data_IF_854683841667
#
_entry.id   IF_854683841667
#
_cell.length_a   1.000
_cell.length_b   1.000
_cell.length_c   1.000
_cell.angle_alpha   90.00
_cell.angle_beta   90.00
_cell.angle_gamma   90.00
#
_symmetry.space_group_name_H-M   'P 1'
#
loop_
_entity.id
_entity.type
_entity.pdbx_description
1 polymer ?
#
# COMPACT_ATOMS: atom_id res chain seq x y z
N UNK A 1 18.37 -28.16 -4.11
CA UNK A 1 19.05 -26.62 -3.38
C UNK A 1 17.68 -25.55 -3.29
N UNK A 2 16.72 -25.49 -4.22
CA UNK A 2 16.15 -24.27 -4.31
C UNK A 2 15.07 -24.04 -2.75
N UNK A 3 14.65 -25.32 -2.73
CA UNK A 3 14.02 -25.43 -1.62
C UNK A 3 14.89 -24.99 0.46
N UNK A 4 16.28 -25.44 0.02
CA UNK A 4 17.33 -25.10 1.24
C UNK A 4 17.34 -23.73 1.47
N UNK A 5 17.72 -23.37 0.07
CA UNK A 5 17.68 -21.67 0.00
C UNK A 5 16.37 -20.79 -0.06
N UNK A 6 15.09 -21.20 0.20
CA UNK A 6 14.07 -20.44 0.51
C UNK A 6 13.79 -20.84 1.84
N UNK A 7 13.92 -21.84 2.66
CA UNK A 7 13.59 -22.08 4.13
C UNK A 7 14.69 -21.10 4.46
N UNK A 8 16.27 -21.14 4.40
CA UNK A 8 16.86 -20.04 4.95
C UNK A 8 16.53 -18.80 5.19
N UNK A 9 15.76 -17.98 3.75
CA UNK A 9 15.16 -17.09 3.63
C UNK A 9 14.26 -16.81 4.37
N UNK A 10 13.60 -17.74 4.74
CA UNK A 10 12.11 -17.36 5.52
C UNK A 10 12.62 -17.77 7.35
N UNK A 11 13.62 -18.08 7.60
CA UNK A 11 14.15 -18.26 8.67
C UNK A 11 14.90 -16.92 9.27
N UNK A 12 15.64 -16.92 8.33
CA UNK A 12 16.29 -15.26 8.55
C UNK A 12 14.98 -14.26 8.50
N UNK A 13 14.12 -14.03 8.03
CA UNK A 13 12.99 -12.91 7.84
C UNK A 13 12.50 -13.18 9.17
N UNK A 14 11.86 -14.41 9.38
CA UNK A 14 11.14 -14.86 11.06
C UNK A 14 12.70 -13.85 12.27
N UNK A 15 13.42 -14.42 12.26
CA UNK A 15 14.46 -13.67 13.14
C UNK A 15 14.45 -12.47 13.22
N UNK A 16 14.26 -11.58 11.77
CA UNK A 16 14.55 -10.46 11.70
C UNK A 16 13.12 -9.41 12.21
N UNK A 17 12.23 -10.49 12.21
CA UNK A 17 10.22 -9.97 12.49
C UNK A 17 10.34 -9.56 13.88
N UNK A 18 10.57 -10.62 14.71
CA UNK A 18 11.26 -11.17 16.07
C UNK A 18 11.86 -10.04 16.48
N UNK A 19 12.47 -9.19 15.83
CA UNK A 19 13.38 -8.08 16.61
C UNK A 19 12.88 -6.30 16.01
N UNK A 20 12.30 -6.79 15.34
CA UNK A 20 10.83 -5.37 15.19
C UNK A 20 10.20 -5.06 15.68
N UNK A 21 9.33 -5.88 16.20
CA UNK A 21 8.37 -5.63 17.47
C UNK A 21 8.14 -4.49 18.28
N UNK A 22 8.53 -3.15 17.71
CA UNK A 22 8.43 -1.99 18.91
C UNK A 22 8.25 -0.95 18.00
N UNK A 23 7.08 -0.43 17.44
CA UNK A 23 6.73 0.54 17.17
C UNK A 23 4.45 0.10 17.04
N UNK A 24 4.04 0.80 17.77
CA UNK A 24 2.96 0.99 17.94
C UNK A 24 2.57 2.25 16.95
N UNK A 25 1.45 2.07 16.22
CA UNK A 25 0.79 3.25 15.43
C UNK A 25 0.42 4.54 16.94
N UNK A 26 0.36 5.35 15.92
CA UNK A 26 0.14 6.56 16.97
C UNK A 26 -1.56 6.64 17.19
N UNK A 27 -2.59 5.77 16.42
CA UNK A 27 -3.98 5.70 16.13
C UNK A 27 -4.37 4.47 16.52
N UNK A 28 -5.15 3.79 17.63
CA UNK A 28 -5.41 2.56 17.73
C UNK A 28 -6.75 2.55 17.31
N UNK A 29 -7.70 2.42 15.96
CA UNK A 29 -9.25 2.73 15.84
C UNK A 29 -9.84 1.31 16.47
N UNK A 30 -10.92 1.73 17.51
CA UNK A 30 -11.56 0.79 18.15
C UNK A 30 -12.83 0.54 16.99
N UNK A 31 -12.61 -0.77 16.44
CA UNK A 31 -13.43 -0.93 15.71
C UNK A 31 -14.42 -1.59 15.88
N UNK A 32 -16.22 -1.24 15.73
CA UNK A 32 -17.23 -1.61 16.17
C UNK A 32 -18.07 -3.04 15.29
N UNK A 33 -17.97 -3.56 15.96
CA UNK A 33 -18.48 -4.91 15.32
C UNK A 33 -20.25 -4.59 14.93
N UNK A 34 -20.42 -5.13 13.84
CA UNK A 34 -21.56 -4.82 13.44
C UNK A 34 -22.22 -6.14 12.49
N UNK A 35 -23.41 -6.49 12.36
CA UNK A 35 -24.09 -7.61 11.89
C UNK A 35 -24.44 -7.01 10.18
N UNK A 36 -24.35 -7.99 8.70
CA UNK A 36 -24.80 -7.76 7.57
C UNK A 36 -25.91 -8.05 7.57
N UNK A 37 -27.01 -7.65 7.04
CA UNK A 37 -28.36 -7.68 6.59
C UNK A 37 -28.65 -7.84 4.89
N UNK A 38 -29.90 -8.78 4.93
CA UNK A 38 -30.52 -8.97 3.86
C UNK A 38 -31.33 -7.59 3.44
N UNK A 39 -30.97 -8.01 1.77
CA UNK A 39 -32.16 -7.09 1.07
C UNK A 39 -33.06 -7.25 -0.05
N UNK A 40 -34.57 -6.19 -0.27
CA UNK A 40 -35.37 -6.55 -1.28
C UNK A 40 -35.11 -5.21 -1.91
N UNK A 41 -36.32 -4.73 -2.64
CA UNK A 41 -36.43 -3.46 -3.68
C UNK A 41 -36.18 -2.28 -2.95
N UNK A 42 -36.56 -1.97 -2.09
CA UNK A 42 -35.79 -1.40 -0.67
C UNK A 42 -34.52 -0.65 -1.39
N UNK A 43 -33.37 -1.66 -1.83
CA UNK A 43 -31.98 -1.53 -2.26
C UNK A 43 -31.98 -0.17 -2.94
N UNK A 44 -32.58 0.30 -4.10
CA UNK A 44 -32.25 1.35 -4.77
C UNK A 44 -32.52 2.84 -3.94
N UNK A 45 -33.58 3.04 -3.51
CA UNK A 45 -34.39 3.79 -2.55
C UNK A 45 -33.00 4.14 -1.30
N UNK A 46 -32.64 2.79 -0.46
CA UNK A 46 -31.41 2.93 0.39
C UNK A 46 -30.43 3.04 -0.16
N UNK A 47 -29.89 2.86 -1.56
CA UNK A 47 -28.66 3.26 -2.11
C UNK A 47 -28.56 5.04 -2.65
N UNK A 48 -30.06 5.40 -3.18
CA UNK A 48 -30.30 6.82 -3.27
C UNK A 48 -29.75 7.93 -2.00
N UNK A 49 -30.37 7.49 -0.96
CA UNK A 49 -30.23 7.83 0.19
C UNK A 49 -28.77 8.07 0.84
N UNK A 50 -28.45 7.19 0.56
CA UNK A 50 -26.96 7.10 0.73
C UNK A 50 -26.00 8.01 0.12
N UNK A 51 -26.12 7.70 -1.22
CA UNK A 51 -25.62 8.98 -1.93
C UNK A 51 -25.74 10.37 -2.22
N UNK A 52 -27.33 10.78 -1.82
CA UNK A 52 -27.64 11.97 -0.30
C UNK A 52 -26.76 12.27 0.51
N UNK A 53 -27.05 11.49 0.97
CA UNK A 53 -25.29 11.30 2.73
C UNK A 53 -24.39 11.93 2.15
N UNK A 54 -24.17 10.93 0.94
CA UNK A 54 -22.47 11.29 0.92
C UNK A 54 -22.31 12.80 0.20
N UNK A 55 -23.03 13.31 -0.31
CA UNK A 55 -23.14 14.29 -1.28
C UNK A 55 -22.85 15.72 -0.50
N UNK A 56 -23.79 15.58 0.74
CA UNK A 56 -23.92 16.43 2.05
C UNK A 56 -22.53 16.39 3.06
N UNK A 57 -22.38 14.94 3.65
CA UNK A 57 -21.08 14.69 4.52
C UNK A 57 -20.42 13.94 4.07
N UNK A 58 -20.19 13.28 2.76
CA UNK A 58 -19.16 12.48 2.61
C UNK A 58 -18.04 13.13 2.08
N UNK A 59 -17.04 12.41 2.23
CA UNK A 59 -15.49 12.81 1.62
C UNK A 59 -14.70 11.69 1.25
N UNK A 60 -14.74 11.87 -0.21
CA UNK A 60 -13.17 11.13 -1.49
C UNK A 60 -12.03 11.60 -1.33
N UNK A 61 -10.93 11.49 -0.07
CA UNK A 61 -10.21 11.84 0.01
C UNK A 61 -8.99 11.66 -0.75
N UNK A 62 -7.83 12.53 -0.68
CA UNK A 62 -6.84 12.75 -1.67
C UNK A 62 -6.06 11.05 -1.04
N UNK A 63 -5.56 10.17 -1.98
CA UNK A 63 -4.99 9.06 -1.47
C UNK A 63 -3.57 9.53 -0.80
N UNK A 64 -3.55 8.40 0.50
CA UNK A 64 -2.63 8.66 1.74
C UNK A 64 -1.94 7.87 1.44
N UNK A 65 -0.81 8.12 1.69
CA UNK A 65 0.60 7.30 1.75
C UNK A 65 0.26 6.29 3.02
N UNK A 66 0.58 5.12 2.73
CA UNK A 66 0.65 4.15 3.55
C UNK A 66 1.92 2.64 3.61
N UNK A 67 2.54 2.06 4.49
CA UNK A 67 3.66 1.44 4.30
C UNK A 67 3.16 0.25 4.64
N UNK A 68 3.31 -0.51 3.42
CA UNK A 68 2.61 -2.10 3.54
C UNK A 68 3.69 -3.10 4.12
N UNK A 69 2.96 -3.75 4.86
CA UNK A 69 4.02 -5.29 5.53
C UNK A 69 5.55 -5.74 4.92
N UNK A 70 5.76 -5.07 3.50
CA UNK A 70 6.93 -5.72 3.10
C UNK A 70 7.83 -4.22 2.87
N UNK A 71 7.48 -3.45 3.44
CA UNK A 71 8.02 -1.60 3.46
C UNK A 71 7.60 -0.91 1.85
N UNK A 72 7.02 -1.01 1.14
CA UNK A 72 6.56 -0.92 0.15
C UNK A 72 5.54 0.82 0.86
N UNK A 73 5.53 1.74 0.16
CA UNK A 73 4.62 2.73 0.14
C UNK A 73 4.03 2.40 -0.99
N UNK A 74 2.58 2.55 -0.37
CA UNK A 74 1.43 2.30 -0.92
C UNK A 74 0.29 3.55 -0.70
N UNK A 75 -0.47 4.48 -1.91
CA UNK A 75 -1.53 5.14 -1.60
C UNK A 75 -2.69 4.57 -1.19
N UNK A 76 -3.35 4.64 -0.22
CA UNK A 76 -4.59 4.54 0.26
C UNK A 76 -5.92 5.40 0.07
N UNK A 77 -6.64 5.14 -0.92
CA UNK A 77 -7.80 5.75 -0.86
C UNK A 77 -8.74 5.78 -0.29
N UNK A 78 -9.70 6.47 0.51
CA UNK A 78 -10.61 6.21 1.50
C UNK A 78 -11.79 7.55 0.76
N UNK A 79 -13.10 6.76 0.95
CA UNK A 79 -14.32 7.36 1.42
C UNK A 79 -14.60 7.08 2.93
N UNK A 80 -15.32 8.89 2.89
CA UNK A 80 -15.84 8.28 4.45
C UNK A 80 -16.96 9.14 4.56
N UNK A 81 -17.59 9.50 5.53
CA UNK A 81 -18.63 10.80 5.93
C UNK A 81 -18.63 10.58 7.83
N UNK A 82 -18.62 11.70 8.39
CA UNK A 82 -18.24 11.76 9.58
C UNK A 82 -20.07 12.60 10.46
N UNK A 83 -20.15 12.23 11.57
CA UNK A 83 -21.37 12.93 12.35
C UNK A 83 -21.16 12.74 13.37
N UNK A 84 -22.22 13.06 13.87
CA UNK A 84 -21.66 13.45 15.54
C UNK A 84 -23.24 12.33 16.10
N UNK A 85 -22.76 11.36 17.32
CA UNK A 85 -23.90 10.68 17.92
C UNK A 85 -24.30 10.63 19.53
N UNK A 86 -24.71 9.82 20.31
CA UNK A 86 -24.37 9.98 21.81
C UNK A 86 -22.95 9.50 22.13
N UNK A 87 -22.50 9.97 23.51
CA UNK A 87 -21.07 9.56 23.68
C UNK A 87 -20.91 8.26 23.77
N UNK A 88 -20.21 7.40 23.30
CA UNK A 88 -19.78 5.89 22.82
C UNK A 88 -20.95 5.40 22.16
N UNK A 89 -21.78 6.11 21.06
CA UNK A 89 -23.09 5.34 20.62
C UNK A 89 -22.97 5.84 19.05
N UNK A 90 -22.32 4.82 18.44
CA UNK A 90 -22.45 5.39 16.58
C UNK A 90 -23.67 6.23 16.25
N UNK A 91 -23.52 7.38 15.67
CA UNK A 91 -24.99 7.74 14.79
C UNK A 91 -25.53 6.90 14.38
N UNK A 92 -27.46 6.60 14.32
CA UNK A 92 -27.95 6.03 13.58
C UNK A 92 -28.06 6.23 11.66
N UNK A 93 -27.76 7.10 11.42
CA UNK A 93 -27.16 7.64 10.24
C UNK A 93 -26.08 6.54 9.49
N UNK A 94 -24.79 6.62 10.36
CA UNK A 94 -23.79 6.34 9.84
C UNK A 94 -23.63 4.57 10.02
N UNK A 95 -24.35 4.13 10.87
CA UNK A 95 -25.09 2.68 11.08
C UNK A 95 -25.94 2.40 9.77
N UNK A 96 -26.92 3.15 9.65
CA UNK A 96 -27.63 2.77 7.97
C UNK A 96 -26.94 2.64 6.77
N UNK A 97 -25.83 4.02 6.85
CA UNK A 97 -25.00 3.88 5.82
C UNK A 97 -24.09 2.46 5.73
N UNK A 98 -23.60 1.90 6.95
CA UNK A 98 -22.61 0.79 7.22
C UNK A 98 -23.53 0.02 6.57
N UNK A 99 -24.95 -0.22 7.02
CA UNK A 99 -25.73 -1.64 5.95
C UNK A 99 -26.41 -1.64 4.81
N UNK A 100 -25.84 -0.21 4.39
CA UNK A 100 -25.94 0.18 2.79
C UNK A 100 -25.26 -0.53 1.63
N UNK A 101 -23.38 0.21 2.56
CA UNK A 101 -22.47 0.15 1.35
C UNK A 101 -21.45 -0.43 2.34
N UNK A 102 -21.15 -1.48 3.21
CA UNK A 102 -20.83 -2.06 4.34
C UNK A 102 -19.49 -1.00 5.04
N UNK A 103 -18.26 -1.55 4.45
CA UNK A 103 -17.14 -0.37 5.38
C UNK A 103 -17.25 -0.90 6.92
N UNK A 104 -16.41 0.08 7.72
CA UNK A 104 -16.30 0.27 8.95
C UNK A 104 -17.01 1.45 9.67
N UNK A 105 -17.70 1.44 10.96
CA UNK A 105 -17.56 2.80 11.64
C UNK A 105 -16.43 2.91 12.93
N UNK A 106 -15.75 3.96 13.12
CA UNK A 106 -14.42 4.56 13.78
C UNK A 106 -14.96 5.61 14.30
N UNK A 107 -14.89 5.25 15.95
CA UNK A 107 -14.56 6.66 16.35
C UNK A 107 -13.91 7.85 15.97
N UNK A 108 -13.96 9.36 16.07
CA UNK A 108 -13.03 10.10 14.94
C UNK A 108 -13.11 11.64 16.11
N UNK A 109 -11.97 11.94 16.76
CA UNK A 109 -12.01 12.93 17.33
C UNK A 109 -12.63 12.79 18.68
N UNK A 110 -14.04 13.38 18.89
CA UNK A 110 -14.37 13.34 20.37
C UNK A 110 -15.12 12.41 20.79
N UNK A 111 -15.25 12.22 21.80
CA UNK A 111 -16.29 10.85 22.40
C UNK A 111 -17.83 10.46 21.24
N UNK A 112 -17.98 11.66 21.01
CA UNK A 112 -19.30 11.54 20.51
C UNK A 112 -19.51 11.81 18.85
N UNK A 113 -18.15 11.95 18.40
CA UNK A 113 -17.82 11.91 16.69
C UNK A 113 -17.26 10.82 16.89
N UNK A 114 -18.24 10.24 15.50
CA UNK A 114 -18.07 9.07 14.43
C UNK A 114 -17.76 9.12 13.25
N UNK A 115 -16.84 8.10 11.94
CA UNK A 115 -17.15 8.09 11.22
C UNK A 115 -17.02 6.83 10.17
N UNK A 116 -17.97 6.93 9.13
CA UNK A 116 -17.79 5.68 8.41
C UNK A 116 -17.18 5.97 7.48
N UNK A 117 -16.13 4.95 6.98
CA UNK A 117 -15.36 4.85 6.18
C UNK A 117 -14.73 3.65 5.42
N UNK A 118 -14.72 3.48 4.14
CA UNK A 118 -14.23 3.22 3.10
C UNK A 118 -12.61 3.02 2.99
N UNK A 119 -12.29 2.02 2.83
CA UNK A 119 -10.52 2.17 1.98
C UNK A 119 -10.40 1.32 1.18
N UNK A 120 -9.37 1.85 0.18
CA UNK A 120 -9.10 0.74 -0.74
C UNK A 120 -9.84 0.80 -2.10
N UNK A 121 -8.51 0.69 -3.35
CA UNK A 121 -9.34 1.59 -4.50
C UNK A 121 -10.90 0.42 -4.96
N UNK A 122 -10.34 -0.60 -4.50
CA UNK A 122 -11.16 -1.70 -5.20
C UNK A 122 -12.87 -1.13 -3.94
N UNK A 123 -12.67 -0.97 -2.53
CA UNK A 123 -13.65 -0.86 -2.25
C UNK A 123 -14.12 0.61 -2.38
N UNK A 124 -13.48 1.43 -2.76
CA UNK A 124 -14.32 2.87 -2.91
C UNK A 124 -14.74 2.95 -4.32
N UNK A 125 -14.61 1.80 -5.18
CA UNK A 125 -14.89 1.81 -6.71
C UNK A 125 -16.06 1.08 -6.50
N UNK A 126 -16.05 0.28 -5.59
CA UNK A 126 -17.68 -0.35 -5.64
C UNK A 126 -18.61 0.60 -4.91
N UNK A 127 -18.14 1.03 -3.66
CA UNK A 127 -19.06 2.55 -3.56
C UNK A 127 -19.20 3.55 -5.15
N UNK A 128 -18.42 4.02 -5.20
CA UNK A 128 -18.92 5.16 -6.29
C UNK A 128 -19.92 4.16 -7.19
N UNK A 129 -19.63 3.06 -7.92
CA UNK A 129 -20.38 2.03 -8.48
C UNK A 129 -21.72 1.87 -8.13
N UNK A 130 -21.78 1.42 -7.12
CA UNK A 130 -23.48 1.46 -6.39
C UNK A 130 -24.11 2.86 -5.89
N UNK A 131 -23.58 3.81 -5.82
CA UNK A 131 -24.49 5.02 -5.31
C UNK A 131 -24.34 5.87 -6.66
N UNK A 132 -23.89 5.60 -7.97
CA UNK A 132 -22.89 7.01 -8.67
C UNK A 132 -24.48 7.13 -9.29
N UNK A 133 -25.48 6.34 -9.63
CA UNK A 133 -26.53 6.93 -10.36
C UNK A 133 -27.44 8.03 -9.70
N UNK A 134 -27.26 8.39 -8.35
CA UNK A 134 -27.99 9.15 -7.72
C UNK A 134 -27.09 10.35 -7.02
N UNK A 135 -25.03 10.11 -6.93
CA UNK A 135 -24.75 10.83 -6.38
C UNK A 135 -24.21 11.95 -7.46
N UNK A 136 -24.14 13.20 -6.87
CA UNK A 136 -23.85 14.48 -7.44
C UNK A 136 -22.73 14.53 -8.32
N UNK A 137 -22.66 15.06 -9.36
CA UNK A 137 -21.48 15.29 -10.13
C UNK A 137 -19.91 15.65 -9.78
N UNK A 138 -20.24 16.69 -8.58
CA UNK A 138 -18.95 17.13 -7.81
C UNK A 138 -18.48 15.67 -7.14
N UNK A 139 -19.03 15.13 -6.54
CA UNK A 139 -18.21 13.93 -5.36
C UNK A 139 -17.93 12.52 -6.21
N UNK A 140 -18.71 12.59 -7.50
CA UNK A 140 -18.13 11.34 -8.71
C UNK A 140 -16.66 11.52 -8.69
N UNK A 141 -16.59 13.25 -9.39
CA UNK A 141 -15.53 13.89 -9.77
C UNK A 141 -14.18 13.81 -8.93
N UNK A 142 -14.84 13.70 -7.50
CA UNK A 142 -14.22 13.65 -6.50
C UNK A 142 -13.64 12.71 -6.09
N UNK A 143 -14.52 11.14 -6.45
CA UNK A 143 -13.99 9.54 -6.27
C UNK A 143 -13.43 9.24 -7.22
N UNK A 144 -13.26 9.44 -8.31
CA UNK A 144 -12.47 9.32 -9.78
C UNK A 144 -11.37 10.06 -9.55
N UNK A 145 -11.10 11.09 -9.49
CA UNK A 145 -9.86 11.85 -9.22
C UNK A 145 -9.29 11.20 -8.19
N UNK A 146 -9.80 10.70 -7.32
CA UNK A 146 -8.53 10.06 -5.84
C UNK A 146 -8.26 8.75 -5.96
N UNK A 147 -9.35 8.05 -6.94
CA UNK A 147 -9.06 6.66 -7.41
C UNK A 147 -8.02 6.76 -8.54
N UNK A 148 -7.70 7.34 -9.80
CA UNK A 148 -6.63 7.89 -10.59
C UNK A 148 -5.52 8.43 -9.95
N UNK A 149 -5.85 9.26 -8.85
CA UNK A 149 -4.18 9.01 -8.14
C UNK A 149 -3.73 8.41 -7.83
N UNK A 150 -4.52 7.68 -6.97
CA UNK A 150 -3.96 6.30 -6.45
C UNK A 150 -3.24 5.81 -7.36
N UNK A 151 -3.68 5.42 -8.58
CA UNK A 151 -3.30 4.47 -9.60
C UNK A 151 -2.19 5.24 -10.28
N UNK A 152 -1.95 6.30 -10.31
CA UNK A 152 -1.17 7.13 -11.07
C UNK A 152 0.28 7.02 -10.53
N UNK A 153 -0.11 7.22 -9.39
CA UNK A 153 1.11 7.44 -8.63
C UNK A 153 1.93 5.80 -8.45
N UNK A 154 2.87 5.29 -9.25
CA UNK A 154 3.99 4.29 -9.01
C UNK A 154 4.57 4.75 -7.99
N UNK A 155 5.02 3.88 -7.00
CA UNK A 155 5.57 3.44 -5.55
C UNK A 155 7.25 4.36 -6.68
N UNK A 156 7.80 5.20 -5.71
CA UNK A 156 9.58 5.59 -6.42
C UNK A 156 10.29 4.14 -5.87
N UNK A 157 10.54 3.27 -7.29
CA UNK A 157 11.30 2.34 -7.16
C UNK A 157 10.60 0.89 -7.12
N UNK A 158 8.80 1.21 -7.85
CA UNK A 158 8.40 -0.53 -8.12
C UNK A 158 8.96 -0.96 -9.60
N UNK A 159 9.94 -0.25 -9.83
CA UNK A 159 10.24 -0.73 -11.29
C UNK A 159 11.38 -1.79 -11.31
N UNK A 160 11.28 -2.81 -11.80
CA UNK A 160 12.27 -4.31 -11.36
C UNK A 160 13.68 -3.48 -12.39
N UNK A 161 13.28 -2.51 -13.35
CA UNK A 161 14.59 -2.23 -14.26
C UNK A 161 15.04 -0.91 -13.65
N UNK A 162 16.27 -0.22 -13.98
CA UNK A 162 16.76 1.13 -14.24
C UNK A 162 16.33 1.52 -15.78
N UNK A 163 16.56 2.62 -15.99
CA UNK A 163 16.43 3.79 -16.78
C UNK A 163 17.16 2.82 -18.03
N UNK A 164 18.45 2.33 -17.67
CA UNK A 164 19.47 1.30 -19.04
C UNK A 164 18.67 -0.25 -18.89
N UNK A 165 17.71 -0.68 -18.61
CA UNK A 165 16.88 -1.76 -18.65
C UNK A 165 17.62 -2.73 -17.97
N UNK A 166 18.54 -2.31 -16.93
CA UNK A 166 19.13 -3.65 -15.67
C UNK A 166 17.82 -3.62 -14.61
N UNK A 167 17.52 -5.20 -14.50
CA UNK A 167 17.04 -5.63 -12.85
C UNK A 167 18.57 -4.77 -12.12
N UNK A 168 17.42 -4.18 -10.92
CA UNK A 168 18.09 -3.72 -9.65
C UNK A 168 18.07 -4.97 -8.73
N UNK A 169 19.63 -4.22 -8.19
CA UNK A 169 20.42 -5.58 -7.31
C UNK A 169 19.91 -5.62 -6.04
N UNK A 170 19.97 -4.54 -5.86
CA UNK A 170 19.45 -4.19 -4.08
C UNK A 170 18.58 -2.98 -4.03
N UNK A 171 17.58 -3.65 -2.89
CA UNK A 171 16.42 -2.65 -2.57
C UNK A 171 16.59 -2.26 -1.18
N UNK A 172 16.80 -0.98 -0.51
CA UNK A 172 16.91 -0.99 0.95
C UNK A 172 15.62 0.10 0.74
N UNK A 173 15.00 0.18 1.71
CA UNK A 173 13.85 0.84 2.72
C UNK A 173 14.33 1.94 3.46
N UNK A 174 14.01 3.32 3.46
CA UNK A 174 14.71 4.19 4.15
C UNK A 174 13.72 4.09 5.56
N UNK A 175 13.94 4.70 6.86
CA UNK A 175 13.08 4.92 7.88
C UNK A 175 12.05 6.03 7.74
N UNK A 176 11.96 7.06 6.91
CA UNK A 176 11.13 7.86 6.10
C UNK A 176 10.51 7.29 4.96
N UNK A 177 10.25 6.02 4.59
CA UNK A 177 9.55 4.96 3.56
C UNK A 177 10.12 4.94 2.20
N UNK A 178 10.81 5.51 1.99
CA UNK A 178 11.83 5.90 0.68
C UNK A 178 12.85 4.36 0.34
N UNK A 179 11.92 4.28 -1.01
CA UNK A 179 12.34 2.98 -1.51
C UNK A 179 13.67 3.56 -2.27
N UNK A 180 15.17 2.94 -1.80
CA UNK A 180 16.22 3.12 -2.81
C UNK A 180 16.28 2.26 -3.50
N UNK A 181 16.72 1.86 -4.60
CA UNK A 181 16.85 0.86 -5.68
C UNK A 181 18.38 0.89 -6.14
N UNK A 182 19.20 0.04 -5.88
CA UNK A 182 20.96 0.09 -6.35
C UNK A 182 20.80 -0.64 -7.75
N UNK A 183 21.48 -0.41 -8.74
CA UNK A 183 21.89 -1.17 -9.83
C UNK A 183 23.29 -1.40 -10.26
N UNK A 184 24.01 -2.43 -9.14
CA UNK A 184 25.17 -2.67 -9.75
C UNK A 184 25.82 -2.74 -11.35
N UNK A 185 25.04 -2.81 -12.31
CA UNK A 185 25.82 -2.88 -13.48
C UNK A 185 25.83 -1.33 -14.22
N UNK A 186 24.92 -0.12 -13.54
CA UNK A 186 25.10 1.16 -13.58
C UNK A 186 26.07 1.58 -12.73
N UNK A 187 26.18 1.50 -11.67
CA UNK A 187 27.34 1.43 -10.49
C UNK A 187 28.62 1.37 -11.56
N UNK A 188 28.83 -0.19 -12.03
CA UNK A 188 29.99 -0.87 -12.90
C UNK A 188 30.77 0.38 -13.82
N UNK A 189 29.40 0.72 -14.48
CA UNK A 189 29.88 1.77 -15.37
C UNK A 189 29.93 3.12 -15.16
N UNK A 190 29.34 3.36 -14.22
CA UNK A 190 30.24 4.94 -13.97
C UNK A 190 31.18 5.06 -13.01
N UNK A 191 31.40 3.84 -12.58
CA UNK A 191 33.01 3.59 -11.70
C UNK A 191 34.09 3.47 -13.03
N UNK A 192 33.68 2.32 -14.08
CA UNK A 192 34.38 2.37 -15.45
C UNK A 192 34.75 3.84 -16.07
N UNK A 193 33.92 4.56 -16.07
CA UNK A 193 33.82 5.99 -16.43
C UNK A 193 34.32 6.92 -15.74
N UNK A 194 34.26 6.89 -14.28
CA UNK A 194 35.22 7.72 -13.45
C UNK A 194 36.48 7.41 -13.47
N UNK A 195 37.20 6.30 -13.45
CA UNK A 195 38.54 5.46 -13.65
C UNK A 195 39.06 6.35 -15.08
N UNK A 196 38.17 6.24 -16.18
CA UNK A 196 38.86 6.38 -17.11
C UNK A 196 39.25 8.13 -17.60
N UNK A 197 38.32 9.13 -16.65
CA UNK A 197 38.59 10.45 -16.32
C UNK A 197 39.89 10.95 -15.35
N UNK A 198 39.93 9.84 -14.63
CA UNK A 198 40.96 10.27 -13.21
C UNK A 198 42.08 9.20 -13.94
N UNK A 199 42.19 8.63 -15.09
CA UNK A 199 43.74 8.27 -15.23
C UNK A 199 44.08 7.07 -14.34
N UNK A 200 42.71 6.39 -13.82
CA UNK A 200 42.89 5.12 -12.99
C UNK A 200 43.16 3.70 -13.30
N UNK A 201 44.27 3.22 -13.14
CA UNK A 201 44.81 1.72 -13.70
C UNK A 201 43.39 0.51 -13.79
N UNK A 202 42.89 0.28 -14.45
CA UNK A 202 41.54 -0.87 -14.05
C UNK A 202 42.02 -1.84 -13.29
N UNK A 203 41.09 -2.21 -12.05
CA UNK A 203 41.01 -3.63 -11.28
C UNK A 203 41.77 -4.58 -11.80
N UNK A 204 42.58 -5.27 -11.52
CA UNK A 204 42.94 -6.72 -11.85
C UNK A 204 41.92 -7.51 -11.45
N UNK A 205 41.65 -8.83 -12.32
CA UNK A 205 40.70 -9.20 -11.93
C UNK A 205 41.28 -10.05 -11.44
N UNK A 206 41.69 -10.81 -10.09
CA UNK A 206 42.29 -11.99 -10.07
C UNK A 206 41.40 -13.33 -10.71
N UNK A 207 42.26 -13.90 -11.26
CA UNK A 207 42.29 -14.94 -12.04
C UNK A 207 41.84 -16.32 -10.77
N UNK A 208 40.72 -17.06 -10.93
CA UNK A 208 39.94 -17.96 -10.00
C UNK A 208 41.65 -18.47 -9.65
N UNK A 209 41.81 -18.80 -8.33
CA UNK A 209 43.31 -19.75 -8.42
C UNK A 209 42.62 -21.43 -8.19
N UNK A 210 42.99 -22.24 -8.99
CA UNK A 210 42.97 -23.23 -8.70
C UNK A 210 42.85 -24.50 -10.62
N UNK A 211 43.78 -24.75 -10.37
CA UNK A 211 43.69 -25.56 -11.76
C UNK A 211 43.71 -26.67 -11.63
N UNK A 212 42.53 -27.16 -12.74
CA UNK A 212 41.22 -28.03 -12.22
C UNK A 212 42.10 -29.84 -13.10
N UNK A 213 43.72 -29.54 -13.31
CA UNK A 213 44.39 -30.95 -13.74
C UNK A 213 45.00 -31.89 -13.19
N UNK A 214 44.60 -31.84 -11.61
CA UNK A 214 45.41 -32.89 -10.68
C UNK A 214 43.68 -33.79 -10.12
N UNK A 215 43.70 -34.25 -10.73
CA UNK A 215 42.19 -35.81 -9.57
C UNK A 215 41.69 -35.92 -11.14
N UNK A 216 42.19 -37.61 -11.81
CA UNK A 216 42.30 -38.49 -11.59
C UNK A 216 43.11 -39.36 -11.98
N UNK A 217 44.10 -40.04 -11.50
CA UNK A 217 44.98 -41.33 -11.47
C UNK A 217 44.69 -42.45 -11.16
N UNK A 218 43.80 -43.35 -11.02
CA UNK A 218 43.78 -44.92 -10.44
C UNK A 218 44.49 -45.63 -11.01
N UNK A 219 44.74 -46.32 -10.47
CA UNK A 219 45.11 -47.67 -10.79
C UNK A 219 44.18 -48.65 -11.00
#
# INVERSE_FOLDING_TARGET
>A
MKRVQAQIAVDRIADQYQRLRSRKPRYDPTLIAHEDSDGTDDSCLARAWAAGFLDGEGYFGNPRQHVRKDGSIALRVRASATQHGEVGVPADVLMRMHKILGGRIERHGQPDDFKWVVEGSLNVRRVLEEVRPWLGHIKVAQGENALAAAAAIRIRGDSERCVRGHLYDGVRVKADGTVRQTCSACARITERERRMRTGSKPRRVRSPSGDPSRVYAYS
#
